data_IF_810563825359
#
_entry.id   IF_810563825359
#
_cell.length_a   1.000
_cell.length_b   1.000
_cell.length_c   1.000
_cell.angle_alpha   90.00
_cell.angle_beta   90.00
_cell.angle_gamma   90.00
#
_symmetry.space_group_name_H-M   'P 1'
#
loop_
_entity.id
_entity.type
_entity.pdbx_description
1 polymer ?
#
# COMPACT_ATOMS: atom_id res chain seq x y z
N UNK A 1 18.83 -12.95 -23.81
CA UNK A 1 17.36 -12.97 -23.01
C UNK A 1 17.25 -11.80 -23.25
N UNK A 2 15.80 -11.71 -23.60
CA UNK A 2 15.20 -10.75 -23.70
C UNK A 2 15.34 -9.15 -23.13
N UNK A 3 15.33 -8.37 -22.36
CA UNK A 3 15.45 -7.34 -21.65
C UNK A 3 14.41 -7.44 -20.90
N UNK A 4 13.95 -7.34 -19.65
CA UNK A 4 12.94 -7.03 -18.42
C UNK A 4 11.92 -5.66 -18.95
N UNK A 5 11.16 -5.82 -18.89
CA UNK A 5 9.96 -4.64 -18.88
C UNK A 5 9.87 -4.22 -17.09
N UNK A 6 10.50 -3.33 -16.92
CA UNK A 6 10.66 -2.83 -15.55
C UNK A 6 9.07 -2.09 -15.26
N UNK A 7 8.21 -2.16 -14.72
CA UNK A 7 6.99 -1.97 -14.47
C UNK A 7 6.99 -1.36 -12.41
N UNK A 8 6.10 -0.36 -12.85
CA UNK A 8 5.93 0.39 -11.37
C UNK A 8 4.30 -0.09 -11.08
N UNK A 9 4.29 -0.96 -10.20
CA UNK A 9 3.09 -1.45 -9.69
C UNK A 9 2.52 0.11 -8.99
N UNK A 10 1.48 0.38 -9.53
CA UNK A 10 0.88 1.36 -9.61
C UNK A 10 -0.27 1.57 -8.45
N UNK A 11 -0.86 0.37 -8.06
CA UNK A 11 -1.69 0.03 -7.00
C UNK A 11 -2.10 -0.94 -6.79
N UNK A 12 -1.57 -1.53 -5.12
CA UNK A 12 -1.37 -2.64 -4.87
C UNK A 12 -2.03 -2.21 -3.11
N UNK A 13 -2.55 -3.47 -2.75
CA UNK A 13 -2.64 -3.79 -0.89
C UNK A 13 -2.20 -4.84 0.11
N UNK A 14 -1.94 -4.16 1.27
CA UNK A 14 -1.32 -5.37 2.21
C UNK A 14 -2.02 -5.08 3.13
N UNK A 15 -2.61 -6.34 3.31
CA UNK A 15 -3.17 -6.86 4.48
C UNK A 15 -2.56 -7.32 5.42
N UNK A 16 -2.02 -6.90 6.52
CA UNK A 16 -1.39 -7.56 7.29
C UNK A 16 -2.23 -7.72 8.55
N UNK A 17 -2.47 -9.41 9.31
CA UNK A 17 -3.23 -9.96 10.49
C UNK A 17 -2.61 -9.04 11.43
N UNK A 18 -1.55 -8.32 11.74
CA UNK A 18 -0.78 -7.71 13.02
C UNK A 18 -1.53 -6.51 13.14
N UNK A 19 -2.22 -5.79 11.85
CA UNK A 19 -2.76 -4.63 12.26
C UNK A 19 -4.44 -4.53 12.04
N UNK A 20 -5.58 -3.60 13.10
CA UNK A 20 -6.57 -4.01 13.09
C UNK A 20 -7.25 -3.57 11.55
N UNK A 21 -8.56 -4.68 11.09
CA UNK A 21 -9.43 -4.30 9.97
C UNK A 21 -10.38 -4.03 10.36
N UNK A 22 -11.44 -2.78 10.18
CA UNK A 22 -13.07 -2.42 10.04
C UNK A 22 -13.38 -3.24 8.98
N UNK A 23 -14.71 -3.53 9.08
CA UNK A 23 -15.45 -4.49 8.47
C UNK A 23 -16.27 -3.39 7.70
N UNK A 24 -16.21 -3.11 6.54
CA UNK A 24 -16.46 -2.31 5.61
C UNK A 24 -18.01 -3.29 4.95
N UNK A 25 -19.51 -2.82 4.97
CA UNK A 25 -20.82 -3.62 4.21
C UNK A 25 -20.63 -4.95 4.34
N UNK A 26 -20.14 -5.79 5.47
CA UNK A 26 -19.87 -7.33 5.37
C UNK A 26 -18.82 -7.72 4.67
N UNK A 27 -17.79 -7.18 4.63
CA UNK A 27 -16.41 -7.19 3.66
C UNK A 27 -15.48 -7.02 4.62
N UNK A 28 -15.02 -8.14 4.71
CA UNK A 28 -13.49 -8.09 5.48
C UNK A 28 -12.93 -8.89 4.76
N UNK A 29 -11.10 -8.19 4.10
CA UNK A 29 -10.57 -9.18 3.08
C UNK A 29 -9.64 -10.03 3.84
N UNK A 30 -9.27 -11.36 3.02
CA UNK A 30 -7.97 -12.40 4.00
C UNK A 30 -6.98 -11.75 3.57
N UNK A 31 -6.31 -12.03 4.33
CA UNK A 31 -4.70 -11.69 4.45
C UNK A 31 -4.35 -11.46 3.45
N UNK A 32 -3.23 -10.16 3.27
CA UNK A 32 -2.25 -10.38 2.30
C UNK A 32 -1.20 -9.78 2.50
N UNK A 33 0.30 -10.09 3.42
CA UNK A 33 1.42 -9.73 3.68
C UNK A 33 2.42 -9.53 2.56
N UNK A 34 3.52 -8.27 2.90
CA UNK A 34 4.48 -8.12 2.00
C UNK A 34 5.24 -9.62 1.67
N UNK A 35 5.08 -10.56 2.34
CA UNK A 35 5.90 -11.76 2.25
C UNK A 35 5.05 -12.58 1.05
N UNK A 36 4.15 -12.40 0.71
CA UNK A 36 2.79 -13.20 -0.45
C UNK A 36 2.95 -11.95 -1.52
N UNK A 37 3.03 -10.83 -1.44
CA UNK A 37 3.27 -10.25 -2.21
C UNK A 37 4.24 -10.18 -3.51
N UNK A 38 5.76 -10.14 -2.29
CA UNK A 38 7.42 -10.66 -3.14
C UNK A 38 6.85 -11.74 -3.77
N UNK A 39 6.21 -12.81 -2.98
CA UNK A 39 5.97 -14.03 -3.72
C UNK A 39 5.75 -14.38 -4.72
N UNK A 40 4.36 -13.36 -4.87
CA UNK A 40 3.51 -13.25 -6.49
C UNK A 40 4.68 -12.23 -7.40
N UNK A 41 5.50 -11.82 -6.95
CA UNK A 41 6.18 -11.17 -7.77
C UNK A 41 7.28 -11.80 -8.23
N UNK A 42 7.95 -12.92 -7.75
CA UNK A 42 8.57 -14.05 -8.16
C UNK A 42 8.35 -14.57 -9.84
N UNK A 43 7.07 -14.87 -9.67
CA UNK A 43 6.87 -15.26 -11.36
C UNK A 43 6.55 -14.40 -12.66
N UNK A 44 6.74 -13.43 -12.05
CA UNK A 44 6.68 -12.04 -13.23
C UNK A 44 7.51 -12.20 -14.03
N UNK A 45 9.38 -12.62 -14.08
CA UNK A 45 10.64 -12.77 -15.11
C UNK A 45 9.92 -13.74 -16.16
N UNK A 46 9.13 -14.47 -15.59
CA UNK A 46 8.79 -16.03 -16.47
C UNK A 46 7.95 -15.22 -17.67
N UNK A 47 7.19 -14.07 -17.53
CA UNK A 47 6.73 -13.61 -18.43
C UNK A 47 7.25 -12.29 -18.95
N UNK A 48 8.49 -11.87 -18.87
CA UNK A 48 9.22 -10.70 -18.89
C UNK A 48 9.28 -9.55 -18.21
N UNK A 49 8.70 -9.51 -17.18
CA UNK A 49 8.28 -8.19 -16.57
C UNK A 49 8.67 -8.20 -15.47
N UNK A 50 9.77 -7.16 -14.89
CA UNK A 50 10.44 -6.95 -13.36
C UNK A 50 9.42 -5.67 -12.55
N UNK A 51 9.00 -6.20 -11.27
CA UNK A 51 8.12 -4.78 -10.42
C UNK A 51 9.27 -4.36 -9.97
N UNK A 52 9.62 -2.62 -10.12
CA UNK A 52 10.95 -2.33 -9.24
C UNK A 52 10.33 -1.71 -8.45
N UNK A 53 9.20 -0.95 -7.99
CA UNK A 53 8.42 -0.24 -7.38
C UNK A 53 6.96 -0.30 -7.41
N UNK A 54 6.35 0.58 -6.25
CA UNK A 54 4.97 0.37 -6.23
C UNK A 54 4.05 1.42 -5.50
N UNK A 55 3.11 1.53 -5.21
CA UNK A 55 2.06 2.42 -4.37
C UNK A 55 1.53 1.82 -3.64
N UNK A 56 1.71 1.42 -2.33
CA UNK A 56 1.22 0.73 -1.77
C UNK A 56 -0.42 1.40 -0.95
N UNK A 57 -1.57 1.30 -1.24
CA UNK A 57 -2.55 2.19 -1.18
C UNK A 57 -3.95 1.79 -0.07
N UNK A 58 -3.65 2.84 0.88
CA UNK A 58 -4.49 2.55 1.94
C UNK A 58 -6.37 1.55 1.56
N UNK A 59 -6.74 0.87 2.15
CA UNK A 59 -8.03 -0.05 1.65
C UNK A 59 -9.20 0.87 2.71
N UNK A 60 -10.65 0.83 2.06
CA UNK A 60 -11.64 1.83 3.55
C UNK A 60 -11.35 0.78 4.73
N UNK A 61 -10.63 -0.60 4.56
CA UNK A 61 -11.07 -1.44 5.82
C UNK A 61 -9.69 -1.17 6.21
N UNK A 62 -8.94 -0.37 6.05
CA UNK A 62 -7.97 0.18 7.34
C UNK A 62 -8.02 1.29 7.85
N UNK A 63 -9.61 2.19 7.49
CA UNK A 63 -9.29 3.17 8.22
C UNK A 63 -8.38 4.73 8.02
N UNK A 64 -8.32 4.59 9.54
CA UNK A 64 -7.28 6.04 9.57
C UNK A 64 -5.60 5.37 10.32
N UNK A 65 -5.67 4.03 9.97
CA UNK A 65 -4.67 3.95 10.89
C UNK A 65 -3.30 3.64 9.71
N UNK A 66 -2.39 4.42 10.31
CA UNK A 66 -0.81 4.29 9.57
C UNK A 66 0.32 3.18 9.36
N UNK A 67 -0.06 2.81 10.90
CA UNK A 67 0.83 1.79 11.30
C UNK A 67 1.26 0.79 10.50
N UNK A 68 0.14 -0.21 9.83
CA UNK A 68 0.51 -1.14 9.10
C UNK A 68 1.46 -0.17 7.64
N UNK A 69 0.55 0.79 7.12
CA UNK A 69 1.01 1.27 5.68
C UNK A 69 2.31 1.54 6.12
N UNK A 70 3.23 2.47 7.12
CA UNK A 70 4.49 2.87 7.14
C UNK A 70 5.22 1.54 7.40
N UNK A 71 4.68 0.15 8.06
CA UNK A 71 5.68 -1.37 8.73
C UNK A 71 5.60 -1.64 7.22
N UNK A 72 4.25 -1.47 6.05
CA UNK A 72 4.41 -2.45 5.31
C UNK A 72 5.57 -1.44 4.21
N UNK A 73 5.62 0.00 4.13
CA UNK A 73 6.88 0.59 2.81
C UNK A 73 8.39 -0.03 3.68
N UNK A 74 8.63 0.20 4.80
CA UNK A 74 9.81 -0.08 6.01
C UNK A 74 10.16 -1.19 5.19
N UNK A 75 9.32 -2.55 5.09
CA UNK A 75 9.18 -4.04 4.62
C UNK A 75 10.29 -3.94 3.24
N UNK A 76 8.99 -3.16 2.20
CA UNK A 76 9.58 -3.24 1.05
C UNK A 76 10.48 -2.63 0.43
N UNK A 77 10.70 -1.17 0.86
CA UNK A 77 12.11 -0.84 0.62
C UNK A 77 11.82 0.64 -0.47
N UNK A 78 12.84 1.19 -0.80
CA UNK A 78 12.79 2.45 -0.94
C UNK A 78 11.62 3.13 -2.05
N UNK A 79 11.66 1.97 -2.93
CA UNK A 79 10.63 2.32 -4.47
C UNK A 79 9.45 2.20 -3.81
N UNK A 80 8.90 2.35 -2.84
CA UNK A 80 7.79 1.78 -2.50
C UNK A 80 7.48 3.10 -1.87
N UNK A 81 6.29 3.73 -2.16
CA UNK A 81 5.67 4.67 -1.48
C UNK A 81 3.98 4.62 -1.24
N UNK A 82 3.63 5.29 -0.06
CA UNK A 82 2.09 4.98 0.70
C UNK A 82 1.29 5.70 -0.13
N UNK A 83 -0.17 5.44 -0.56
CA UNK A 83 -1.28 6.09 -0.62
C UNK A 83 -1.97 6.44 0.56
N UNK A 84 -2.25 7.32 1.46
CA UNK A 84 -3.19 6.97 2.89
C UNK A 84 -4.30 7.98 2.49
N UNK A 85 -5.45 8.13 3.85
CA UNK A 85 -6.77 8.37 4.17
C UNK A 85 -6.30 9.09 5.14
N UNK A 86 -6.88 10.21 5.76
CA UNK A 86 -6.45 11.18 6.95
C UNK A 86 -8.03 11.43 6.94
N UNK A 87 -8.09 11.70 8.43
CA UNK A 87 -8.81 12.57 9.34
C UNK A 87 -8.76 14.27 8.96
N UNK A 88 -9.91 15.19 8.27
CA UNK A 88 -9.97 16.48 7.66
C UNK A 88 -9.38 17.64 9.71
N UNK A 89 -9.39 16.88 10.37
CA UNK A 89 -8.65 17.73 11.81
C UNK A 89 -6.58 17.14 11.18
N UNK A 90 -6.59 16.50 10.63
CA UNK A 90 -4.96 15.95 10.54
C UNK A 90 -3.74 17.13 10.51
N UNK A 91 -3.07 17.65 11.66
CA UNK A 91 -2.49 18.45 11.53
C UNK A 91 -0.70 18.77 10.53
N UNK A 92 -0.55 19.62 9.91
CA UNK A 92 0.79 19.42 8.73
C UNK A 92 1.90 19.22 9.41
N UNK A 93 1.92 18.99 10.54
CA UNK A 93 3.41 18.51 11.29
C UNK A 93 2.67 16.81 11.39
N UNK A 94 1.67 16.57 11.37
CA UNK A 94 1.51 14.68 10.94
C UNK A 94 1.51 14.54 9.03
N UNK A 95 0.97 15.39 9.14
CA UNK A 95 1.42 14.95 7.38
C UNK A 95 2.81 15.15 6.70
N UNK A 96 3.69 16.08 7.63
CA UNK A 96 4.91 15.91 7.43
C UNK A 96 5.96 14.35 7.73
N UNK A 97 5.60 14.10 8.65
CA UNK A 97 5.92 13.00 9.42
C UNK A 97 5.40 11.84 8.56
N UNK A 98 4.25 11.39 7.80
CA UNK A 98 3.76 10.84 7.10
C UNK A 98 4.88 10.77 5.80
N UNK A 99 5.53 12.14 5.20
CA UNK A 99 5.79 12.48 3.99
C UNK A 99 7.30 11.80 3.81
N UNK A 100 7.92 11.90 5.54
CA UNK A 100 8.88 11.27 5.96
C UNK A 100 9.08 9.97 6.02
N UNK A 101 7.59 9.14 6.26
CA UNK A 101 7.78 7.58 6.24
C UNK A 101 7.42 7.02 4.96
N UNK A 102 7.44 7.79 3.99
CA UNK A 102 7.05 7.32 2.62
C UNK A 102 6.24 7.52 1.76
N UNK A 103 5.24 7.92 2.42
CA UNK A 103 3.62 8.15 2.67
C UNK A 103 3.71 9.43 1.34
N UNK A 104 3.07 9.29 -0.06
CA UNK A 104 3.08 10.56 -0.70
C UNK A 104 1.90 11.06 -1.10
N UNK A 105 1.28 10.05 -1.26
CA UNK A 105 -0.10 10.98 -1.61
C UNK A 105 -1.62 10.81 -0.16
N UNK A 106 -2.72 11.16 -0.54
CA UNK A 106 -3.66 10.98 -0.18
C UNK A 106 -5.05 10.30 -0.58
N UNK A 107 -5.75 9.72 -0.42
CA UNK A 107 -6.93 8.67 -1.47
C UNK A 107 -8.47 9.54 -0.55
N UNK A 108 -8.95 9.83 -1.41
CA UNK A 108 -10.22 10.53 -0.84
C UNK A 108 -11.50 9.34 -1.71
N UNK A 109 -12.20 8.94 -0.53
CA UNK A 109 -12.88 7.87 -0.99
C UNK A 109 -14.17 8.51 -1.16
N UNK A 110 -14.73 9.27 -2.04
CA UNK A 110 -15.88 9.78 -2.39
C UNK A 110 -17.31 8.64 -2.99
N UNK A 111 -17.80 8.40 -1.63
CA UNK A 111 -18.84 7.39 -2.15
C UNK A 111 -19.84 8.16 -3.20
N UNK A 112 -20.34 7.95 -4.65
CA UNK A 112 -21.43 8.24 -4.81
C UNK A 112 -22.68 7.77 -5.01
N UNK A 113 -23.59 8.59 -4.48
CA UNK A 113 -25.15 8.06 -4.05
C UNK A 113 -25.41 7.27 -3.38
#
# INVERSE_FOLDING_TARGET
MSELQHAFDAHLHIIDPNHPLIENNGYLPDPFTVADYRARLQSLPDVGVEVAGGAVVSGSFQGFDQGYLIEALRQLGDNYVGVTQLPDETTDDQIRRLDEAGIKALRFNIARG
#
